data_IF_985132964395
#
_entry.id   IF_985132964395
#
_cell.length_a   1.000
_cell.length_b   1.000
_cell.length_c   1.000
_cell.angle_alpha   90.00
_cell.angle_beta   90.00
_cell.angle_gamma   90.00
#
_symmetry.space_group_name_H-M   'P 1'
#
loop_
_entity.id
_entity.type
_entity.pdbx_description
1 polymer ?
#
# COMPACT_ATOMS: atom_id res chain seq x y z
N UNK A 1 -13.69 -14.61 17.60
CA UNK A 1 -13.95 -14.84 15.95
C UNK A 1 -12.79 -14.32 15.55
N UNK A 2 -11.65 -14.22 14.95
CA UNK A 2 -11.19 -13.67 14.25
C UNK A 2 -11.65 -12.61 12.90
N UNK A 3 -11.62 -11.30 12.92
CA UNK A 3 -12.69 -10.94 11.84
C UNK A 3 -11.70 -10.97 11.00
N UNK A 4 -12.61 -11.06 9.92
CA UNK A 4 -11.66 -11.59 8.44
C UNK A 4 -11.12 -10.00 8.10
N UNK A 5 -10.24 -10.39 6.24
CA UNK A 5 -9.83 -9.22 6.33
C UNK A 5 -10.87 -8.23 5.35
N UNK A 6 -10.66 -6.88 6.16
CA UNK A 6 -11.94 -5.84 5.77
C UNK A 6 -11.39 -4.31 5.69
N UNK A 7 -11.64 -3.21 4.54
CA UNK A 7 -10.74 -2.51 4.37
C UNK A 7 -12.06 -1.44 3.77
N UNK A 8 -11.49 -0.41 3.87
CA UNK A 8 -12.67 1.29 3.17
C UNK A 8 -11.84 2.28 2.91
N UNK A 9 -12.30 3.00 2.50
CA UNK A 9 -11.77 4.83 2.39
C UNK A 9 -12.09 5.46 3.38
N UNK A 10 -11.08 5.76 4.41
CA UNK A 10 -11.25 6.67 5.15
C UNK A 10 -11.87 8.18 5.09
N UNK A 11 -12.15 8.71 3.83
CA UNK A 11 -11.98 10.07 3.46
C UNK A 11 -13.20 9.94 2.71
N UNK A 12 -13.81 11.46 2.86
CA UNK A 12 -14.95 11.57 1.25
C UNK A 12 -14.67 11.20 -0.01
N UNK A 13 -15.88 11.29 -0.98
CA UNK A 13 -15.90 11.07 -2.50
C UNK A 13 -14.74 11.89 -2.96
N UNK A 14 -14.35 12.85 -2.14
CA UNK A 14 -13.65 14.25 -2.83
C UNK A 14 -11.95 13.76 -3.05
N UNK A 15 -11.40 12.94 -2.23
CA UNK A 15 -10.25 12.46 -2.30
C UNK A 15 -9.96 11.85 -3.52
N UNK A 16 -8.65 12.41 -4.21
CA UNK A 16 -8.56 12.43 -5.13
C UNK A 16 -7.53 10.77 -6.03
N UNK A 17 -7.92 10.13 -4.81
CA UNK A 17 -6.96 8.77 -4.71
C UNK A 17 -8.41 7.70 -4.08
N UNK A 18 -8.86 6.97 -4.75
CA UNK A 18 -9.96 6.07 -4.09
C UNK A 18 -9.72 4.32 -4.45
N UNK A 19 -9.45 3.78 -3.66
CA UNK A 19 -9.87 2.31 -3.62
C UNK A 19 -10.94 1.68 -4.29
N UNK A 20 -10.49 0.76 -5.29
CA UNK A 20 -12.31 0.60 -5.60
C UNK A 20 -12.74 -0.49 -5.35
N UNK A 21 -11.50 -1.91 -5.15
CA UNK A 21 -11.73 -3.12 -4.78
C UNK A 21 -10.19 -3.50 -4.51
N UNK A 22 -9.90 -4.17 -3.13
CA UNK A 22 -9.01 -5.09 -2.49
C UNK A 22 -9.03 -6.34 -1.93
N UNK A 23 -8.81 -7.29 -2.26
CA UNK A 23 -8.86 -8.50 -1.70
C UNK A 23 -7.31 -9.07 -1.24
N UNK A 24 -7.10 -10.07 -0.42
CA UNK A 24 -6.78 -10.61 0.33
C UNK A 24 -6.51 -12.04 0.61
N UNK A 25 -5.84 -12.91 0.16
CA UNK A 25 -5.91 -14.55 0.64
C UNK A 25 -4.49 -14.99 0.84
N UNK A 26 -4.43 -16.27 1.25
CA UNK A 26 -5.68 -16.72 2.34
C UNK A 26 -5.86 -15.96 3.56
N UNK A 27 -7.03 -15.88 4.47
CA UNK A 27 -7.59 -14.96 5.41
C UNK A 27 -7.85 -16.23 6.45
N UNK A 28 -7.11 -16.59 7.52
CA UNK A 28 -5.98 -15.66 8.38
C UNK A 28 -4.47 -15.95 7.11
N UNK A 29 -3.95 -15.07 7.10
CA UNK A 29 -2.18 -15.19 6.05
C UNK A 29 -1.88 -15.79 6.76
N UNK A 30 -1.08 -16.44 6.58
CA UNK A 30 -0.16 -17.48 6.87
C UNK A 30 1.46 -17.72 6.64
N UNK A 31 2.40 -17.25 7.56
CA UNK A 31 3.70 -16.59 7.61
C UNK A 31 4.61 -18.07 8.24
N UNK A 32 5.46 -18.17 7.46
CA UNK A 32 6.00 -18.27 5.76
C UNK A 32 4.60 -19.02 5.02
N UNK A 33 4.51 -18.19 3.90
CA UNK A 33 3.57 -18.94 2.75
C UNK A 33 3.59 -17.65 1.60
N UNK A 34 2.27 -18.36 1.09
CA UNK A 34 2.45 -17.74 -0.71
C UNK A 34 0.92 -16.60 0.06
N UNK A 35 0.88 -15.12 -0.86
CA UNK A 35 0.08 -14.62 -0.60
C UNK A 35 -1.03 -13.97 -2.04
N UNK A 36 -2.14 -14.08 -2.03
CA UNK A 36 -2.46 -13.64 -3.62
C UNK A 36 -3.56 -11.80 -2.95
N UNK A 37 -2.92 -11.28 -3.45
CA UNK A 37 -3.50 -9.69 -3.40
C UNK A 37 -4.15 -9.68 -5.01
N UNK A 38 -5.33 -8.36 -4.79
CA UNK A 38 -5.95 -8.18 -6.33
C UNK A 38 -6.43 -6.56 -5.69
N UNK A 39 -6.08 -5.68 -6.21
CA UNK A 39 -6.49 -4.08 -6.28
C UNK A 39 -6.72 -3.21 -7.21
N UNK A 40 -7.84 -3.12 -7.00
CA UNK A 40 -8.18 -1.86 -8.10
C UNK A 40 -8.03 -0.04 -7.39
N UNK A 41 -7.89 0.64 -8.24
CA UNK A 41 -7.25 1.93 -7.59
C UNK A 41 -7.85 3.16 -8.77
N UNK A 42 -8.44 4.01 -8.45
CA UNK A 42 -9.27 5.38 -9.31
C UNK A 42 -8.06 6.45 -8.73
N UNK A 43 -7.51 6.68 -9.65
CA UNK A 43 -6.47 8.10 -8.96
C UNK A 43 -7.34 9.28 -9.89
N UNK A 44 -7.79 10.61 -9.65
CA UNK A 44 -8.46 11.73 -10.23
C UNK A 44 -6.99 12.94 -10.39
N UNK A 45 -6.26 12.94 -9.74
CA UNK A 45 -4.86 13.36 -10.24
C UNK A 45 -3.36 13.09 -9.98
N UNK A 46 -2.54 13.30 -10.87
CA UNK A 46 -1.63 13.40 -11.32
C UNK A 46 -0.42 12.87 -9.59
N UNK A 47 0.10 11.55 -9.26
CA UNK A 47 0.84 11.54 -7.97
C UNK A 47 1.74 11.67 -8.09
N UNK A 48 3.19 12.71 -7.93
CA UNK A 48 4.73 13.03 -8.44
C UNK A 48 5.22 13.03 -7.05
N UNK A 49 6.57 13.03 -6.84
CA UNK A 49 7.40 13.27 -6.25
C UNK A 49 7.48 14.58 -5.27
N UNK A 50 7.26 15.45 -4.67
CA UNK A 50 6.95 14.47 -2.78
C UNK A 50 6.41 13.74 -3.05
N UNK A 51 5.94 12.55 -2.90
CA UNK A 51 4.44 11.52 -2.56
C UNK A 51 4.74 11.17 -1.15
N UNK A 52 4.26 11.83 -0.03
CA UNK A 52 4.06 11.63 1.25
C UNK A 52 3.06 10.65 1.46
N UNK A 53 3.67 9.31 2.30
CA UNK A 53 2.77 8.24 3.09
C UNK A 53 3.13 8.61 4.59
N UNK A 54 1.63 8.41 5.57
CA UNK A 54 1.87 8.38 6.61
C UNK A 54 0.79 7.05 6.98
N UNK A 55 1.79 5.88 7.55
CA UNK A 55 1.28 4.70 8.10
C UNK A 55 0.86 4.99 9.48
N UNK A 56 -0.11 3.85 10.15
CA UNK A 56 -0.47 3.77 11.08
C UNK A 56 -0.74 2.13 11.72
N UNK A 57 0.06 1.36 11.99
CA UNK A 57 -0.22 0.29 12.26
C UNK A 57 -0.15 0.19 13.80
N UNK A 58 -1.67 -0.98 14.16
CA UNK A 58 -2.53 -1.28 15.33
C UNK A 58 -2.14 -2.95 15.59
N UNK A 59 -2.06 -3.58 16.94
CA UNK A 59 -2.06 -4.66 17.10
C UNK A 59 -3.06 -4.76 17.62
N UNK A 60 -4.20 -5.69 17.77
CA UNK A 60 -5.16 -6.22 18.44
C UNK A 60 -5.13 -6.84 19.84
N UNK A 61 -4.68 -6.94 21.05
CA UNK A 61 -5.07 -7.52 22.19
C UNK A 61 -6.25 -7.45 23.16
N UNK A 62 -6.89 -8.18 22.93
CA UNK A 62 -8.52 -8.02 23.66
C UNK A 62 -9.59 -7.16 22.88
N UNK A 63 -9.53 -6.33 24.03
CA UNK A 63 -10.19 -5.12 23.92
C UNK A 63 -9.40 -3.94 23.47
N UNK A 64 -7.95 -3.62 23.23
CA UNK A 64 -7.27 -2.81 23.39
C UNK A 64 -6.48 -2.85 21.77
N UNK A 65 -5.99 -1.68 21.58
CA UNK A 65 -5.28 -1.85 20.02
C UNK A 65 -4.24 -1.27 20.42
N UNK A 66 -2.75 -1.70 19.98
CA UNK A 66 -1.50 -0.80 20.55
C UNK A 66 -1.07 -0.67 19.13
N UNK A 67 -0.68 0.83 19.54
CA UNK A 67 -0.21 1.54 17.77
C UNK A 67 1.23 0.95 18.13
N UNK A 68 2.22 0.14 16.98
CA UNK A 68 3.51 -0.17 17.03
C UNK A 68 4.37 0.83 16.07
N UNK A 69 5.14 1.21 17.11
CA UNK A 69 6.32 2.28 16.78
C UNK A 69 7.21 1.88 15.18
N UNK A 70 7.66 2.86 14.30
CA UNK A 70 8.30 3.11 13.46
C UNK A 70 9.50 2.68 13.68
N UNK A 71 10.10 1.26 13.25
CA UNK A 71 11.65 0.26 13.40
C UNK A 71 12.12 0.19 12.47
N UNK A 72 13.14 0.04 11.67
CA UNK A 72 14.01 -0.05 10.40
C UNK A 72 12.63 0.20 9.81
N UNK A 73 12.14 0.82 9.53
CA UNK A 73 10.82 1.61 8.25
C UNK A 73 9.98 -0.04 8.16
N UNK A 74 9.44 -0.68 9.33
CA UNK A 74 8.19 -1.60 9.59
C UNK A 74 7.43 -0.67 10.75
N UNK A 75 6.39 -0.62 11.22
CA UNK A 75 5.26 -0.35 12.16
C UNK A 75 4.62 0.90 11.35
N UNK A 76 4.12 2.01 12.52
CA UNK A 76 3.68 3.30 12.20
C UNK A 76 4.52 4.11 11.91
N UNK A 77 5.57 4.12 10.49
CA UNK A 77 6.21 5.00 9.74
C UNK A 77 5.63 6.08 8.70
N UNK A 78 6.37 7.29 8.56
CA UNK A 78 5.70 8.24 7.56
C UNK A 78 7.14 8.12 6.78
N UNK A 79 6.45 7.74 5.73
CA UNK A 79 7.68 8.16 4.27
C UNK A 79 7.44 9.05 3.56
N UNK A 80 8.22 10.08 3.54
CA UNK A 80 8.38 11.47 3.23
C UNK A 80 8.57 11.45 1.78
N UNK A 81 8.50 10.71 1.18
CA UNK A 81 8.60 10.80 -0.48
C UNK A 81 8.75 8.67 -1.11
N UNK A 82 7.95 8.40 -1.07
CA UNK A 82 7.83 7.08 -1.73
C UNK A 82 8.10 7.01 -3.20
N UNK A 83 8.01 7.84 -4.32
CA UNK A 83 8.87 8.09 -5.47
C UNK A 83 9.72 7.96 -5.37
N UNK A 84 11.15 8.53 -4.22
CA UNK A 84 12.49 8.18 -4.40
C UNK A 84 13.07 6.91 -4.08
N UNK A 85 12.00 6.31 -2.66
CA UNK A 85 11.85 4.49 -1.97
C UNK A 85 11.57 3.77 -3.24
N UNK A 86 10.78 4.57 -4.61
CA UNK A 86 10.74 2.98 -5.65
C UNK A 86 11.68 3.55 -6.75
N UNK A 87 13.15 4.69 -6.97
CA UNK A 87 13.64 4.64 -7.79
C UNK A 87 14.71 3.98 -7.06
N UNK A 88 14.72 4.09 -5.91
CA UNK A 88 15.90 3.56 -4.98
C UNK A 88 15.94 1.49 -5.37
N UNK A 89 14.62 1.33 -5.18
CA UNK A 89 14.41 -0.27 -5.28
C UNK A 89 14.32 -0.83 -6.26
N UNK A 90 13.99 0.20 -7.75
CA UNK A 90 13.84 -0.32 -9.45
C UNK A 90 14.11 0.77 -9.75
N UNK A 91 15.40 0.87 -10.26
CA UNK A 91 16.73 1.77 -10.72
C UNK A 91 15.81 2.28 -11.93
N UNK A 92 15.48 3.97 -12.16
CA UNK A 92 14.87 4.73 -13.83
C UNK A 92 15.03 3.60 -14.94
N UNK A 93 14.79 3.19 -15.66
CA UNK A 93 15.56 2.06 -17.41
C UNK A 93 15.35 0.71 -16.83
N UNK A 94 14.78 0.42 -16.06
CA UNK A 94 15.29 -1.12 -15.73
C UNK A 94 12.91 -1.55 -15.64
N UNK A 95 13.16 -2.43 -16.08
CA UNK A 95 11.65 -3.15 -16.27
C UNK A 95 11.22 -3.13 -14.66
N UNK A 96 9.50 -2.59 -14.80
CA UNK A 96 9.26 -2.96 -13.92
C UNK A 96 9.02 -4.15 -13.32
N UNK A 97 9.17 -4.51 -11.85
CA UNK A 97 9.15 -5.83 -11.40
C UNK A 97 7.49 -7.31 -11.82
N UNK A 98 7.25 -8.16 -11.99
CA UNK A 98 6.17 -8.80 -12.05
C UNK A 98 5.63 -9.03 -11.17
N UNK A 99 3.95 -8.51 -10.67
CA UNK A 99 3.45 -8.90 -12.06
C UNK A 99 2.84 -7.34 -12.76
N UNK A 100 3.10 -6.43 -12.34
CA UNK A 100 3.48 -4.49 -12.65
C UNK A 100 3.57 -4.89 -13.82
N UNK A 101 4.61 -5.66 -14.78
CA UNK A 101 4.76 -5.70 -16.11
C UNK A 101 4.32 -6.16 -16.41
N UNK A 102 3.34 -7.20 -16.57
CA UNK A 102 2.05 -8.21 -17.40
C UNK A 102 1.20 -7.30 -17.21
N UNK A 103 1.18 -6.70 -16.27
CA UNK A 103 -0.63 -5.80 -16.19
C UNK A 103 -0.14 -4.45 -17.07
N UNK A 104 0.82 -4.47 -16.88
CA UNK A 104 0.95 -2.86 -17.92
C UNK A 104 1.26 -1.92 -16.79
N UNK A 105 1.59 -1.96 -15.14
CA UNK A 105 1.37 -1.07 -14.37
C UNK A 105 2.42 0.03 -14.05
N UNK A 106 2.74 1.16 -13.92
CA UNK A 106 3.73 1.80 -13.72
C UNK A 106 4.52 1.27 -12.17
N UNK A 107 5.93 1.67 -12.16
CA UNK A 107 6.50 1.25 -11.10
C UNK A 107 6.96 2.66 -10.61
N UNK A 108 7.26 3.72 -11.25
CA UNK A 108 7.77 5.15 -11.27
C UNK A 108 6.93 6.07 -10.82
N UNK A 109 6.95 7.54 -10.21
CA UNK A 109 6.38 8.06 -10.23
C UNK A 109 6.79 9.08 -11.73
N UNK A 110 5.77 9.90 -12.14
CA UNK A 110 4.38 10.28 -11.54
C UNK A 110 3.64 9.10 -12.13
N UNK A 111 2.91 8.85 -11.30
CA UNK A 111 1.65 7.79 -11.78
C UNK A 111 0.19 9.24 -12.30
N UNK A 112 -0.22 8.56 -13.57
CA UNK A 112 -1.25 9.70 -14.21
C UNK A 112 -2.41 9.31 -13.71
N UNK A 113 -3.82 10.47 -13.58
CA UNK A 113 -4.71 10.23 -13.80
C UNK A 113 -5.38 9.44 -14.49
#
# INVERSE_FOLDING_TARGET
QVGGFAWENCGDKRDPVVLQSLSVAPDPISIPGSLRVSAAVKSGKTMGSPLKVMLVVEKALGDLWIQLPCIDQLGSCTYNDVCSILDELIPPGTPCPEPLLTYGIPCHCPFKA
#
